data_IF_077525967857
#
_entry.id   IF_077525967857
#
_cell.length_a   1.000
_cell.length_b   1.000
_cell.length_c   1.000
_cell.angle_alpha   90.00
_cell.angle_beta   90.00
_cell.angle_gamma   90.00
#
_symmetry.space_group_name_H-M   'P 1'
#
loop_
_entity.id
_entity.type
_entity.pdbx_description
1 polymer ?
#
# COMPACT_ATOMS: atom_id res chain seq x y z
N UNK A 1 -2.24 -23.24 31.06
CA UNK A 1 -2.49 -22.28 31.12
C UNK A 1 -2.46 -21.43 29.47
N UNK A 2 -3.22 -21.61 29.24
CA UNK A 2 -3.66 -20.69 27.62
C UNK A 2 -4.02 -19.17 28.37
N UNK A 3 -3.04 -18.36 27.98
CA UNK A 3 -2.88 -17.07 28.38
C UNK A 3 -3.92 -16.49 26.51
N UNK A 4 -4.87 -16.35 26.67
CA UNK A 4 -5.55 -15.41 25.89
C UNK A 4 -5.08 -14.04 25.44
N UNK A 5 -4.44 -13.94 24.38
CA UNK A 5 -3.31 -12.61 23.93
C UNK A 5 -4.38 -11.38 24.49
N UNK A 6 -3.87 -10.43 24.51
CA UNK A 6 -4.74 -9.30 25.00
C UNK A 6 -5.45 -8.92 23.78
N UNK A 7 -6.91 -9.10 24.03
CA UNK A 7 -7.44 -8.10 22.68
C UNK A 7 -7.24 -7.46 21.73
N UNK A 8 -6.58 -6.99 20.86
CA UNK A 8 -6.13 -5.85 20.06
C UNK A 8 -7.49 -4.93 19.81
N UNK A 9 -7.65 -3.86 20.57
CA UNK A 9 -8.26 -2.39 20.64
C UNK A 9 -8.97 -2.72 19.13
N UNK A 10 -9.80 -2.07 18.74
CA UNK A 10 -10.54 -1.77 17.81
C UNK A 10 -9.74 -0.99 16.88
N UNK A 11 -9.51 -0.47 15.33
CA UNK A 11 -8.79 0.51 14.94
C UNK A 11 -9.80 1.12 14.38
N UNK A 12 -11.05 1.42 14.59
CA UNK A 12 -12.07 2.00 14.15
C UNK A 12 -12.70 2.73 15.55
N UNK A 13 -11.75 2.72 16.53
CA UNK A 13 -12.18 3.36 17.64
C UNK A 13 -11.32 4.50 17.88
N UNK A 14 -11.59 5.97 17.88
CA UNK A 14 -11.09 7.07 18.26
C UNK A 14 -9.97 6.90 18.82
N UNK A 15 -10.25 6.09 20.06
CA UNK A 15 -9.09 6.43 21.27
C UNK A 15 -7.83 5.11 21.02
N UNK A 16 -7.99 4.30 19.82
CA UNK A 16 -6.74 3.48 19.49
C UNK A 16 -6.30 4.62 18.66
N UNK A 17 -4.84 4.23 19.00
CA UNK A 17 -3.65 4.79 18.24
C UNK A 17 -3.40 3.75 16.98
N UNK A 18 -3.38 3.64 15.79
CA UNK A 18 -3.08 2.92 14.99
C UNK A 18 -1.90 2.49 14.75
N UNK A 19 -0.86 3.39 15.09
CA UNK A 19 0.45 3.29 14.72
C UNK A 19 1.24 2.50 15.83
N UNK A 20 0.81 2.46 17.10
CA UNK A 20 0.49 1.20 18.07
C UNK A 20 0.36 -0.26 18.12
N UNK A 21 -0.99 -0.15 16.93
CA UNK A 21 -1.13 -1.54 16.82
C UNK A 21 -0.38 -1.96 15.59
N UNK A 22 -0.05 -1.26 14.41
CA UNK A 22 0.77 -1.69 13.70
C UNK A 22 2.09 -1.60 14.11
N UNK A 23 2.72 -1.30 14.97
CA UNK A 23 4.00 -1.92 15.64
C UNK A 23 3.87 -3.24 16.44
N UNK A 24 2.64 -3.78 17.39
CA UNK A 24 2.06 -4.89 17.51
C UNK A 24 2.17 -6.06 16.96
N UNK A 25 1.50 -5.39 15.40
CA UNK A 25 1.53 -6.08 14.24
C UNK A 25 2.73 -6.85 13.59
N UNK A 26 3.59 -5.78 13.45
CA UNK A 26 5.02 -5.94 13.55
C UNK A 26 5.69 -6.93 14.24
N UNK A 27 5.75 -6.51 15.66
CA UNK A 27 6.40 -7.31 16.74
C UNK A 27 5.84 -8.96 16.60
N UNK A 28 4.43 -9.04 16.54
CA UNK A 28 3.82 -10.58 16.34
C UNK A 28 4.67 -11.28 15.13
N UNK A 29 4.66 -10.13 13.64
CA UNK A 29 5.40 -11.19 13.14
C UNK A 29 7.01 -11.19 12.86
N UNK A 30 7.29 -10.67 13.64
CA UNK A 30 8.95 -10.82 14.02
C UNK A 30 8.90 -12.09 14.72
N UNK A 31 7.78 -12.14 16.09
CA UNK A 31 7.95 -13.16 16.87
C UNK A 31 7.72 -14.27 16.24
N UNK A 32 6.90 -14.42 14.93
CA UNK A 32 6.40 -15.34 14.80
C UNK A 32 6.90 -16.17 13.13
N UNK A 33 8.16 -15.69 12.79
CA UNK A 33 8.78 -15.47 11.85
C UNK A 33 9.93 -15.75 12.36
N UNK A 34 10.42 -15.54 12.84
CA UNK A 34 12.09 -14.93 13.46
C UNK A 34 12.66 -14.31 12.58
N UNK A 35 12.07 -13.34 11.72
CA UNK A 35 12.97 -12.14 11.24
C UNK A 35 12.72 -10.87 11.74
N UNK A 36 13.56 -10.33 12.42
CA UNK A 36 13.11 -9.09 13.37
C UNK A 36 12.78 -7.73 12.36
N UNK A 37 12.74 -7.96 11.11
CA UNK A 37 12.96 -6.91 10.25
C UNK A 37 12.77 -7.09 8.41
N UNK A 38 12.05 -6.58 8.37
CA UNK A 38 11.91 -6.54 6.13
C UNK A 38 12.26 -5.42 5.18
N UNK A 39 13.13 -5.28 4.24
CA UNK A 39 13.64 -4.35 3.76
C UNK A 39 12.63 -3.82 2.54
N UNK A 40 11.45 -4.55 2.42
CA UNK A 40 10.69 -4.49 1.32
C UNK A 40 9.42 -5.09 1.72
N UNK A 41 7.99 -4.19 1.12
CA UNK A 41 7.07 -5.28 1.37
C UNK A 41 6.42 -5.12 0.06
N UNK A 42 4.96 -6.11 -0.07
CA UNK A 42 4.40 -6.65 -1.20
C UNK A 42 3.35 -6.63 -0.62
N UNK A 43 2.24 -5.82 -1.59
CA UNK A 43 0.57 -6.13 -1.19
C UNK A 43 0.19 -6.41 -2.49
N UNK A 44 -0.05 -7.83 -2.59
CA UNK A 44 -0.58 -8.89 -3.82
C UNK A 44 -1.65 -8.90 -3.74
N UNK A 45 -2.80 -8.73 -4.80
CA UNK A 45 -3.63 -8.38 -4.78
C UNK A 45 -4.15 -9.49 -6.08
N UNK A 46 -5.72 -9.51 -6.30
CA UNK A 46 -6.11 -10.76 -7.08
C UNK A 46 -5.38 -10.85 -8.80
N UNK A 47 -4.68 -11.77 -8.72
CA UNK A 47 -4.15 -12.42 -10.00
C UNK A 47 -2.25 -12.29 -9.73
N UNK A 48 -2.23 -11.95 -8.69
CA UNK A 48 -0.81 -11.72 -7.94
C UNK A 48 -0.31 -12.57 -7.44
N UNK A 49 -0.64 -13.25 -6.69
CA UNK A 49 -0.60 -14.61 -5.75
C UNK A 49 0.76 -15.38 -6.13
N UNK A 50 0.63 -15.68 -7.11
CA UNK A 50 1.89 -16.86 -7.42
C UNK A 50 3.25 -15.74 -7.71
N UNK A 51 2.88 -14.58 -7.89
CA UNK A 51 4.60 -13.85 -7.82
C UNK A 51 5.44 -13.62 -6.63
N UNK A 52 4.97 -14.17 -5.51
CA UNK A 52 5.45 -14.71 -4.31
C UNK A 52 6.34 -15.70 -4.16
N UNK A 53 6.12 -16.73 -4.95
CA UNK A 53 6.89 -17.93 -5.46
C UNK A 53 8.12 -17.29 -6.08
N UNK A 54 8.21 -16.18 -6.85
CA UNK A 54 9.58 -15.95 -7.81
C UNK A 54 9.95 -15.14 -6.52
N UNK A 55 9.79 -14.64 -5.82
CA UNK A 55 10.78 -13.70 -5.00
C UNK A 55 11.90 -14.15 -4.39
N UNK A 56 11.70 -15.52 -4.01
CA UNK A 56 12.85 -16.23 -2.44
C UNK A 56 12.33 -17.38 -1.85
N UNK A 57 12.75 -17.60 -1.38
CA UNK A 57 12.59 -18.86 0.01
C UNK A 57 11.75 -18.19 0.42
N UNK A 58 10.70 -18.87 0.88
CA UNK A 58 9.58 -19.08 2.03
C UNK A 58 9.87 -18.97 3.67
N UNK A 59 10.18 -17.93 4.03
CA UNK A 59 10.75 -18.60 5.71
C UNK A 59 9.92 -19.02 6.81
N UNK A 60 8.52 -18.36 6.66
CA UNK A 60 7.71 -18.35 7.20
C UNK A 60 6.21 -17.54 6.85
N UNK A 61 5.28 -18.51 7.33
CA UNK A 61 3.74 -17.97 7.10
C UNK A 61 3.03 -17.56 8.28
N UNK A 62 2.47 -16.63 8.29
CA UNK A 62 1.72 -15.97 9.17
C UNK A 62 -0.04 -16.40 9.24
N UNK A 63 -1.00 -16.62 9.01
CA UNK A 63 -2.57 -16.49 9.25
C UNK A 63 -3.04 -14.57 9.43
N UNK A 64 -3.18 -14.36 8.61
CA UNK A 64 -3.12 -12.96 8.71
C UNK A 64 -4.14 -12.47 9.61
N UNK A 65 -5.10 -13.12 9.52
CA UNK A 65 -6.24 -12.85 11.19
C UNK A 65 -5.83 -12.86 12.22
N UNK A 66 -4.15 -13.91 12.52
CA UNK A 66 -3.74 -13.69 13.73
C UNK A 66 -2.66 -12.85 14.16
N UNK A 67 -2.47 -11.80 13.03
CA UNK A 67 -1.73 -10.47 13.08
C UNK A 67 -2.57 -9.19 14.04
N UNK A 68 -2.27 -9.01 14.93
CA UNK A 68 -2.95 -7.33 15.32
C UNK A 68 -3.58 -6.47 14.55
N UNK A 69 -4.77 -6.28 14.74
CA UNK A 69 -5.27 -5.35 13.79
C UNK A 69 -6.00 -5.93 12.65
N UNK A 70 -5.79 -7.09 12.12
CA UNK A 70 -6.08 -6.99 10.89
C UNK A 70 -7.52 -8.37 11.15
N UNK A 71 -8.41 -7.87 9.87
CA UNK A 71 -9.72 -8.60 10.49
C UNK A 71 -9.60 -10.23 9.48
N UNK A 72 -10.75 -10.69 9.90
CA UNK A 72 -10.52 -11.90 9.58
C UNK A 72 -11.66 -11.89 7.61
N UNK A 73 -10.89 -13.04 6.69
CA UNK A 73 -11.42 -13.28 5.74
C UNK A 73 -12.61 -12.60 5.71
N UNK A 74 -13.04 -11.79 4.57
CA UNK A 74 -14.56 -12.16 4.39
C UNK A 74 -15.63 -13.39 3.88
N UNK A 75 -14.74 -14.04 3.04
CA UNK A 75 -14.81 -14.90 2.95
C UNK A 75 -14.41 -16.51 3.45
N UNK A 76 -15.68 -17.43 3.88
CA UNK A 76 -15.01 -18.30 4.57
C UNK A 76 -14.22 -19.40 3.59
N UNK A 77 -13.25 -19.90 4.24
CA UNK A 77 -12.13 -20.46 3.32
C UNK A 77 -10.85 -20.25 2.43
N UNK A 78 -11.06 -18.36 2.11
CA UNK A 78 -9.80 -17.64 2.03
C UNK A 78 -9.13 -17.45 3.07
N UNK A 79 -8.42 -18.41 3.42
CA UNK A 79 -6.89 -18.22 4.29
C UNK A 79 -6.04 -17.33 4.11
N UNK A 80 -5.86 -15.75 4.21
CA UNK A 80 -4.88 -14.84 3.42
C UNK A 80 -3.73 -15.39 4.46
N UNK A 81 -2.28 -15.37 3.59
CA UNK A 81 -1.69 -15.64 4.77
C UNK A 81 -0.38 -14.75 4.37
N UNK A 82 0.50 -13.92 5.24
CA UNK A 82 1.36 -13.01 5.49
C UNK A 82 2.55 -13.81 5.30
N UNK A 83 3.36 -13.72 4.42
CA UNK A 83 4.22 -14.36 4.42
C UNK A 83 6.09 -13.51 4.48
N UNK A 84 6.99 -14.16 4.94
CA UNK A 84 8.72 -13.51 5.29
C UNK A 84 9.31 -14.47 4.30
N UNK A 85 9.77 -13.88 3.11
CA UNK A 85 10.26 -13.99 1.92
C UNK A 85 12.22 -13.98 2.25
N UNK A 86 12.79 -14.75 2.05
CA UNK A 86 14.48 -14.76 1.94
C UNK A 86 14.72 -14.73 0.69
N UNK A 87 14.97 -12.82 0.21
CA UNK A 87 15.64 -13.10 -1.32
C UNK A 87 16.94 -13.31 -0.91
N UNK A 88 17.86 -13.60 -1.38
CA UNK A 88 19.11 -13.95 -1.98
C UNK A 88 19.78 -12.58 -2.79
N UNK A 89 20.73 -12.10 -2.93
CA UNK A 89 21.15 -11.12 -3.69
C UNK A 89 22.30 -11.44 -4.93
N UNK A 90 22.72 -11.26 -5.86
CA UNK A 90 23.26 -11.66 -6.74
C UNK A 90 25.01 -11.34 -6.20
N UNK A 91 24.79 -10.46 -5.16
CA UNK A 91 26.45 -10.11 -4.38
C UNK A 91 26.30 -11.12 -2.98
N UNK A 92 25.46 -12.14 -2.74
CA UNK A 92 25.31 -13.27 -2.29
C UNK A 92 24.61 -12.59 -0.55
N UNK A 93 24.46 -10.55 -1.02
CA UNK A 93 23.40 -10.69 1.02
C UNK A 93 22.80 -10.69 0.37
N UNK A 94 21.97 -11.22 1.45
CA UNK A 94 20.14 -11.40 2.45
C UNK A 94 19.35 -10.46 2.24
N UNK A 95 17.93 -10.40 1.46
CA UNK A 95 17.34 -9.51 2.39
C UNK A 95 15.59 -10.21 2.43
N UNK A 96 14.99 -9.34 3.42
CA UNK A 96 14.02 -9.92 3.74
C UNK A 96 12.57 -8.96 3.02
N UNK A 97 12.25 -9.94 2.44
CA UNK A 97 10.32 -9.26 1.92
C UNK A 97 9.55 -9.89 2.92
N UNK A 98 8.45 -9.12 3.17
CA UNK A 98 6.99 -9.31 4.07
C UNK A 98 6.25 -8.99 2.65
N UNK A 99 5.58 -10.05 2.17
CA UNK A 99 4.17 -10.04 1.67
C UNK A 99 2.86 -10.51 2.10
N UNK A 100 1.84 -9.30 2.11
CA UNK A 100 0.71 -9.30 2.46
C UNK A 100 -0.36 -9.88 1.01
N UNK A 101 -0.17 -11.21 1.68
CA UNK A 101 -1.72 -11.69 0.65
C UNK A 101 -2.83 -11.32 0.59
N UNK A 102 -3.15 -10.29 1.25
CA UNK A 102 -4.45 -9.48 1.70
C UNK A 102 -4.80 -8.14 2.07
N UNK A 103 -5.85 -7.85 1.54
CA UNK A 103 -5.76 -6.20 1.82
C UNK A 103 -7.18 -6.26 2.29
N UNK A 104 -7.71 -5.35 3.43
CA UNK A 104 -9.41 -4.52 3.77
C UNK A 104 -9.52 -3.78 2.40
N UNK A 105 -10.02 -3.63 1.46
CA UNK A 105 -11.29 -2.68 1.22
C UNK A 105 -12.12 -1.44 1.30
N UNK A 106 -11.91 -0.46 0.82
CA UNK A 106 -12.95 0.74 1.54
C UNK A 106 -14.11 0.23 1.37
N UNK A 107 -14.69 -0.57 0.46
CA UNK A 107 -16.11 -0.43 0.68
C UNK A 107 -16.33 -1.58 1.65
N UNK A 108 -15.72 -2.66 2.58
CA UNK A 108 -15.78 -3.05 3.19
C UNK A 108 -16.54 -2.38 4.26
N UNK A 109 -16.15 -1.43 4.86
CA UNK A 109 -17.13 -0.87 5.69
C UNK A 109 -16.74 -0.75 6.79
N UNK A 110 -14.82 -1.23 7.30
CA UNK A 110 -14.18 -1.25 8.42
C UNK A 110 -13.22 0.66 8.59
N UNK A 111 -13.26 1.41 7.40
CA UNK A 111 -13.11 2.57 7.90
C UNK A 111 -11.26 2.16 7.30
N UNK A 112 -11.57 4.09 6.96
CA UNK A 112 -9.82 3.92 6.63
C UNK A 112 -8.83 3.41 7.57
N UNK A 113 -8.59 3.27 8.73
CA UNK A 113 -7.56 2.94 9.69
C UNK A 113 -7.43 1.76 9.12
N UNK A 114 -8.63 1.17 9.04
CA UNK A 114 -8.51 -0.82 8.65
C UNK A 114 -7.21 -0.80 7.44
N UNK A 115 -7.71 0.05 6.03
CA UNK A 115 -7.65 0.09 4.81
C UNK A 115 -6.11 0.08 4.99
N UNK A 116 -5.59 0.79 5.47
CA UNK A 116 -3.92 1.01 5.40
C UNK A 116 -3.17 0.12 6.49
N UNK A 117 -3.64 -0.53 7.19
CA UNK A 117 -2.86 -0.85 8.45
C UNK A 117 -2.00 -1.72 7.71
N UNK A 118 -2.11 -2.76 6.44
CA UNK A 118 -1.03 -3.42 5.95
C UNK A 118 -0.19 -2.43 5.66
N UNK A 119 -0.18 -1.65 5.39
CA UNK A 119 1.14 -0.47 4.90
C UNK A 119 1.82 -0.17 6.31
N UNK A 120 0.64 0.40 7.25
CA UNK A 120 1.75 0.47 8.58
C UNK A 120 2.33 -0.18 9.09
N UNK A 121 1.72 -1.43 9.08
CA UNK A 121 2.22 -2.76 9.74
C UNK A 121 4.08 -2.93 8.99
N UNK A 122 3.52 -2.84 7.53
CA UNK A 122 5.24 -2.86 6.76
C UNK A 122 6.00 -1.65 6.89
N UNK A 123 5.41 -0.78 6.96
CA UNK A 123 6.43 0.31 7.32
C UNK A 123 7.39 -0.01 8.92
N UNK A 124 6.17 -0.40 10.12
CA UNK A 124 6.50 -0.53 11.10
C UNK A 124 7.65 -1.96 11.51
N UNK A 125 7.80 -2.75 10.47
CA UNK A 125 8.61 -3.77 10.30
C UNK A 125 9.83 -3.71 9.78
N UNK A 126 10.30 -2.04 9.63
CA UNK A 126 11.21 -1.47 8.41
C UNK A 126 11.24 -1.51 7.50
N UNK A 127 10.00 -1.66 6.94
CA UNK A 127 10.06 -1.99 5.07
C UNK A 127 10.51 -0.30 4.54
N UNK A 128 11.08 -0.56 3.69
CA UNK A 128 11.69 0.84 2.99
C UNK A 128 10.66 1.21 1.76
N UNK A 129 11.03 -0.10 1.28
CA UNK A 129 9.74 0.48 -0.37
C UNK A 129 8.68 -0.94 -0.06
N UNK A 130 7.82 -0.22 -0.74
CA UNK A 130 6.26 -0.76 -0.67
C UNK A 130 5.94 -0.75 -2.09
N UNK A 131 5.74 -2.47 -2.74
CA UNK A 131 5.49 -2.41 -4.23
C UNK A 131 3.41 -3.13 -3.83
N UNK A 132 2.31 -2.21 -4.51
CA UNK A 132 1.06 -2.60 -4.13
C UNK A 132 0.78 -2.77 -5.78
N UNK A 133 -0.15 -4.48 -5.66
CA UNK A 133 -0.51 -4.74 -6.99
C UNK A 133 -1.97 -4.36 -7.09
N UNK A 134 -3.34 -4.51 -7.78
CA UNK A 134 -4.65 -4.54 -8.08
C UNK A 134 -5.10 -4.76 -9.33
N UNK A 135 -5.79 -5.44 -9.08
CA UNK A 135 -6.63 -5.73 -11.05
C UNK A 135 -7.80 -4.49 -10.68
N UNK A 136 -7.87 -3.87 -11.89
CA UNK A 136 -8.38 -2.90 -12.17
C UNK A 136 -9.07 -2.91 -13.76
N UNK A 137 -10.18 -1.95 -13.87
CA UNK A 137 -10.24 -1.84 -15.34
C UNK A 137 -9.83 -0.68 -15.87
N UNK A 138 -9.32 -0.94 -17.37
CA UNK A 138 -8.27 -0.17 -18.18
C UNK A 138 -9.21 0.37 -19.07
N UNK A 139 -9.18 2.24 -18.58
CA UNK A 139 -9.94 2.98 -19.87
C UNK A 139 -9.83 2.96 -21.28
N UNK A 140 -7.84 3.15 -21.62
CA UNK A 140 -7.56 2.54 -22.33
C UNK A 140 -8.29 0.94 -23.23
N UNK A 141 -8.94 1.21 -24.54
CA UNK A 141 -9.46 0.13 -25.11
C UNK A 141 -8.43 -0.71 -25.98
N UNK A 142 -7.54 0.11 -26.11
CA UNK A 142 -5.99 -0.74 -26.97
C UNK A 142 -5.12 -1.83 -25.71
N UNK A 143 -6.04 -1.47 -24.44
CA UNK A 143 -5.04 -2.71 -23.29
C UNK A 143 -5.96 -3.67 -23.32
N UNK A 144 -5.96 -4.67 -23.23
CA UNK A 144 -6.14 -6.06 -23.37
C UNK A 144 -6.49 -6.29 -21.60
N UNK A 145 -7.22 -7.63 -21.17
CA UNK A 145 -6.87 -8.34 -20.13
C UNK A 145 -5.24 -8.89 -20.09
N UNK A 146 -5.27 -8.28 -19.06
CA UNK A 146 -3.61 -8.75 -18.28
C UNK A 146 -2.57 -7.74 -18.66
N UNK A 147 -2.71 -6.53 -19.48
CA UNK A 147 -1.75 -5.83 -19.36
C UNK A 147 -1.07 -5.28 -18.08
N UNK A 148 -0.15 -5.54 -18.03
CA UNK A 148 0.40 -4.81 -17.05
C UNK A 148 0.39 -2.93 -16.73
N UNK A 149 0.31 -2.31 -16.22
CA UNK A 149 0.44 -0.95 -15.87
C UNK A 149 1.10 -0.78 -14.97
N UNK A 150 2.16 0.57 -14.55
CA UNK A 150 2.78 1.11 -14.14
C UNK A 150 1.80 2.72 -13.41
N UNK A 151 1.78 2.61 -12.54
CA UNK A 151 1.31 3.97 -11.93
C UNK A 151 2.06 5.33 -11.90
N UNK A 152 2.01 5.94 -12.29
CA UNK A 152 2.71 7.30 -12.29
C UNK A 152 2.02 8.13 -11.09
N UNK A 153 1.12 8.10 -11.11
CA UNK A 153 0.10 9.26 -10.28
C UNK A 153 -1.22 8.40 -9.98
N UNK A 154 -2.04 8.86 -9.10
CA UNK A 154 -3.50 9.20 -8.84
C UNK A 154 -4.44 9.83 -8.43
N UNK A 155 -5.41 9.93 -9.00
CA UNK A 155 -6.49 10.78 -7.91
C UNK A 155 -7.55 10.30 -7.12
N UNK A 156 -7.76 10.68 -6.10
CA UNK A 156 -8.20 10.04 -4.74
C UNK A 156 -9.62 11.24 -4.79
N UNK A 157 -10.99 10.04 -5.51
CA UNK A 157 -12.04 10.66 -5.74
C UNK A 157 -13.08 9.96 -4.33
N UNK A 158 -12.34 8.80 -3.78
CA UNK A 158 -12.78 8.34 -2.14
C UNK A 158 -13.74 9.79 -1.14
N UNK A 159 -12.79 11.11 -1.16
CA UNK A 159 -13.24 11.73 -0.55
C UNK A 159 -12.75 11.25 0.92
N UNK A 160 -11.56 10.63 1.12
CA UNK A 160 -11.15 9.68 2.98
C UNK A 160 -9.88 9.96 2.45
N UNK A 161 -9.10 10.02 3.91
CA UNK A 161 -8.03 10.32 3.81
C UNK A 161 -7.20 9.38 4.78
N UNK A 162 -6.16 8.52 5.16
CA UNK A 162 -5.12 8.30 6.22
C UNK A 162 -4.79 9.09 6.93
N UNK A 163 -4.83 10.37 6.42
CA UNK A 163 -3.98 10.86 7.18
C UNK A 163 -4.50 11.98 8.54
N UNK A 164 -4.41 11.89 10.01
CA UNK A 164 -5.37 12.52 10.68
C UNK A 164 -4.65 13.85 11.27
N UNK A 165 -5.61 14.47 12.12
CA UNK A 165 -5.28 15.74 12.44
C UNK A 165 -3.91 16.61 11.12
N UNK A 166 -3.40 17.70 12.18
CA UNK A 166 -2.84 18.30 11.11
C UNK A 166 -1.43 17.78 10.50
N UNK A 167 -1.58 16.47 10.06
CA UNK A 167 -0.69 15.94 9.52
C UNK A 167 -0.52 16.52 8.01
N UNK A 168 0.57 16.76 7.12
CA UNK A 168 0.34 17.03 6.08
C UNK A 168 1.54 16.43 5.12
N UNK A 169 1.98 15.81 3.87
CA UNK A 169 2.42 15.13 3.10
C UNK A 169 2.52 15.71 1.73
N UNK A 170 3.61 15.67 1.53
CA UNK A 170 4.14 15.88 0.14
C UNK A 170 3.60 15.06 -0.52
N UNK A 171 2.74 14.77 -1.72
CA UNK A 171 2.25 13.81 -2.37
C UNK A 171 2.91 13.82 -4.32
N UNK A 172 3.35 14.83 -4.24
CA UNK A 172 3.69 15.74 -5.65
C UNK A 172 4.83 14.46 -6.30
N UNK A 173 5.38 13.57 -5.99
CA UNK A 173 6.12 12.16 -6.23
C UNK A 173 5.27 10.69 -5.43
N UNK A 174 4.30 11.04 -5.64
CA UNK A 174 3.82 10.06 -4.60
C UNK A 174 4.21 8.48 -5.17
N UNK A 175 4.39 8.27 -6.14
CA UNK A 175 4.96 6.96 -7.05
C UNK A 175 6.95 7.04 -7.62
N UNK A 176 7.64 6.42 -6.68
CA UNK A 176 8.96 6.57 -6.38
C UNK A 176 9.71 6.80 -8.14
N UNK A 177 10.05 7.99 -8.66
CA UNK A 177 10.74 8.39 -10.29
C UNK A 177 11.80 6.85 -10.58
N UNK A 178 12.60 7.03 -9.42
CA UNK A 178 13.79 6.07 -9.32
C UNK A 178 13.13 4.06 -9.57
N UNK A 179 12.12 3.83 -8.80
CA UNK A 179 11.93 2.43 -8.72
C UNK A 179 10.61 2.61 -10.11
N UNK A 180 10.44 3.59 -10.65
CA UNK A 180 9.32 3.35 -11.79
C UNK A 180 10.04 3.38 -13.29
N UNK A 181 11.55 4.33 -13.06
CA UNK A 181 12.64 3.53 -13.83
C UNK A 181 13.22 2.23 -13.72
N UNK A 182 13.43 1.78 -12.77
CA UNK A 182 14.07 0.47 -12.66
C UNK A 182 13.44 -0.59 -13.10
N UNK A 183 11.56 -0.38 -12.81
CA UNK A 183 10.42 -1.12 -13.08
C UNK A 183 10.49 -1.38 -15.02
N UNK A 184 10.64 -0.29 -15.24
CA UNK A 184 10.44 -0.37 -16.66
C UNK A 184 11.62 -1.02 -17.69
N UNK A 185 12.80 -0.90 -17.28
CA UNK A 185 14.30 -1.07 -17.59
C UNK A 185 13.93 -2.78 -17.35
N UNK A 186 13.93 -3.43 -16.41
CA UNK A 186 13.70 -4.71 -15.85
C UNK A 186 12.53 -5.41 -16.88
N UNK A 187 11.12 -4.58 -16.90
CA UNK A 187 10.04 -5.45 -17.84
C UNK A 187 10.70 -5.20 -19.28
N UNK A 188 11.86 -4.26 -19.52
CA UNK A 188 12.21 -4.52 -21.10
C UNK A 188 13.55 -5.75 -21.32
N UNK A 189 13.82 -5.89 -20.21
CA UNK A 189 14.75 -7.28 -20.10
C UNK A 189 14.44 -8.25 -20.02
N UNK A 190 12.74 -8.41 -19.83
CA UNK A 190 12.69 -9.65 -19.43
C UNK A 190 12.10 -10.60 -21.16
N UNK A 191 12.39 -11.96 -21.37
CA UNK A 191 11.88 -12.32 -22.35
C UNK A 191 10.19 -12.91 -22.90
N UNK A 192 10.05 -12.12 -23.83
CA UNK A 192 8.95 -11.59 -24.29
C UNK A 192 8.64 -10.54 -23.71
N UNK A 193 9.71 -9.65 -23.68
CA UNK A 193 9.47 -8.30 -23.58
C UNK A 193 8.71 -7.26 -24.43
N UNK A 194 7.58 -8.02 -25.46
CA UNK A 194 6.80 -7.10 -25.56
C UNK A 194 6.00 -6.40 -24.85
N UNK A 195 5.48 -6.87 -23.71
CA UNK A 195 5.45 -6.03 -22.31
C UNK A 195 5.71 -4.51 -22.39
N UNK A 196 7.04 -4.45 -23.37
CA UNK A 196 7.82 -3.48 -23.76
C UNK A 196 7.05 -2.85 -25.15
N UNK A 197 6.13 -3.69 -26.03
CA UNK A 197 5.72 -3.31 -27.11
C UNK A 197 4.26 -3.20 -27.03
N UNK A 198 3.74 -3.75 -26.35
CA UNK A 198 2.22 -3.41 -25.74
C UNK A 198 2.73 -2.26 -25.08
N UNK A 199 2.04 -1.01 -25.02
CA UNK A 199 2.67 0.13 -23.49
C UNK A 199 2.21 -0.70 -22.64
N UNK A 200 3.56 -0.79 -21.83
CA UNK A 200 3.60 -0.63 -20.98
C UNK A 200 3.71 0.62 -20.08
N UNK A 201 2.50 1.65 -20.42
CA UNK A 201 2.35 2.83 -20.57
C UNK A 201 2.08 2.97 -19.12
N UNK A 202 2.89 4.09 -18.77
CA UNK A 202 2.92 5.01 -17.71
C UNK A 202 1.65 5.86 -17.73
N UNK A 203 0.62 5.66 -17.06
CA UNK A 203 -0.06 6.48 -17.25
C UNK A 203 -0.13 7.79 -16.87
N UNK A 204 -0.36 9.26 -18.10
CA UNK A 204 0.33 10.53 -18.04
C UNK A 204 0.22 10.69 -17.18
N UNK A 205 0.90 11.58 -16.51
CA UNK A 205 0.97 12.56 -15.20
C UNK A 205 0.18 13.13 -15.71
N UNK A 206 -1.14 13.86 -15.26
CA UNK A 206 -2.15 14.93 -15.16
C UNK A 206 -1.11 15.91 -15.59
N UNK A 207 -1.47 16.84 -16.26
CA UNK A 207 -0.38 18.71 -16.74
C UNK A 207 -0.53 19.02 -15.23
N UNK A 208 0.57 18.80 -14.73
CA UNK A 208 0.58 19.60 -12.98
C UNK A 208 0.86 20.86 -13.94
N UNK A 209 0.05 21.70 -14.00
CA UNK A 209 -0.02 23.15 -13.84
C UNK A 209 -0.02 23.79 -12.57
N UNK A 210 1.53 24.26 -12.56
CA UNK A 210 1.47 25.25 -11.19
C UNK A 210 0.47 26.20 -11.01
N UNK A 211 -0.78 26.05 -10.56
CA UNK A 211 -1.53 26.76 -10.03
C UNK A 211 -0.38 27.12 -8.80
N UNK A 212 0.81 28.13 -8.75
CA UNK A 212 1.04 29.02 -7.24
C UNK A 212 -0.36 29.23 -6.80
N UNK A 213 -0.58 28.80 -5.66
CA UNK A 213 -2.03 29.53 -4.67
C UNK A 213 -1.90 30.84 -4.43
N UNK A 214 -2.65 31.81 -5.31
CA UNK A 214 -2.56 33.25 -5.35
C UNK A 214 -3.85 33.19 -3.93
N UNK A 215 -2.65 33.88 -2.75
CA UNK A 215 -3.45 34.06 -2.12
C UNK A 215 -4.83 34.87 -2.31
N UNK A 216 -6.20 34.54 -1.85
CA UNK A 216 -7.32 34.97 -1.79
C UNK A 216 -7.23 35.51 0.00
N UNK A 217 -6.42 36.53 -0.12
CA UNK A 217 -6.63 38.02 0.97
C UNK A 217 -7.65 38.79 0.32
N UNK A 218 -8.68 39.39 0.55
CA UNK A 218 -9.07 40.65 0.04
C UNK A 218 -10.87 40.86 -0.35
N UNK A 219 -11.72 40.17 0.92
CA UNK A 219 -12.82 40.69 0.43
C UNK A 219 -13.51 40.71 1.46
N UNK A 220 -13.33 41.49 2.71
CA UNK A 220 -14.03 41.92 4.00
C UNK A 220 -13.87 43.60 3.81
N UNK A 221 -15.26 43.95 3.34
CA UNK A 221 -15.79 45.42 3.98
C UNK A 221 -16.33 46.20 2.57
N UNK A 222 -17.29 46.12 2.77
CA UNK A 222 -18.15 47.08 2.93
C UNK A 222 -19.67 46.75 2.86
N UNK A 223 -20.47 46.61 3.94
CA UNK A 223 -22.16 47.12 4.12
C UNK A 223 -21.97 48.02 5.24
N UNK A 224 -21.63 49.30 4.91
CA UNK A 224 -22.00 50.36 6.26
C UNK A 224 -23.18 51.62 5.32
N UNK A 225 -24.18 51.79 6.20
CA UNK A 225 -25.16 52.98 6.05
C UNK A 225 -25.69 52.87 4.73
N UNK A 226 -26.73 53.33 4.51
CA UNK A 226 -28.03 54.03 4.87
C UNK A 226 -29.12 53.92 5.66
N UNK A 227 -29.63 54.36 6.17
CA UNK A 227 -30.70 54.67 6.69
C UNK A 227 -31.90 55.50 5.74
N UNK A 228 -33.27 55.42 5.47
CA UNK A 228 -34.24 55.80 6.02
C UNK A 228 -35.43 54.93 5.26
#
# INVERSE_FOLDING_TARGET
MTTTPPSTPPLDDPATDPFLVARAAADHIAQATGVEGHDMALVLGSGWGGAAELLGEVVAEVPTHEIPGFSAPAVAGHLSVTRSIRVERADGSVRHALVLGSRTHLYEGKGVRAVVHGVRTAAATGAETLILTNGCGGLNQEWGAGTPVLLSDHINLTARSPLEGPTFVDLTDVYSPRLRELAHRVGRSLPGGASARGPGREAPAGPHRGRRARHLHGARRRQAGRRR
#
